data_IF_633926853030
#
_entry.id   IF_633926853030
#
_cell.length_a   1.000
_cell.length_b   1.000
_cell.length_c   1.000
_cell.angle_alpha   90.00
_cell.angle_beta   90.00
_cell.angle_gamma   90.00
#
_symmetry.space_group_name_H-M   'P 1'
#
loop_
_entity.id
_entity.type
_entity.pdbx_description
1 polymer ?
#
# COMPACT_ATOMS: atom_id res chain seq x y z
N UNK A 1 -29.06 0.46 4.23
CA UNK A 1 -28.53 1.62 4.10
C UNK A 1 -27.19 0.33 4.90
N UNK A 2 -26.80 -0.64 4.28
CA UNK A 2 -26.26 -1.46 5.59
C UNK A 2 -24.87 -1.87 4.66
N UNK A 3 -23.88 -0.78 4.79
CA UNK A 3 -22.78 -0.84 4.67
C UNK A 3 -21.67 -0.61 6.05
N UNK A 4 -20.66 -1.33 6.10
CA UNK A 4 -20.17 -1.91 7.00
C UNK A 4 -19.46 -0.29 7.79
N UNK A 5 -19.25 0.46 9.06
CA UNK A 5 -19.11 1.75 9.65
C UNK A 5 -17.37 1.37 9.17
N UNK A 6 -17.13 0.08 10.02
CA UNK A 6 -15.33 -0.22 10.43
C UNK A 6 -15.71 -1.90 9.83
N UNK A 7 -14.52 -2.38 9.29
CA UNK A 7 -13.89 -3.53 8.76
C UNK A 7 -12.64 -3.79 9.68
N UNK A 8 -12.15 -4.92 10.63
CA UNK A 8 -10.84 -5.37 10.92
C UNK A 8 -11.23 -6.99 10.67
N UNK A 9 -9.64 -7.07 9.96
CA UNK A 9 -9.39 -8.62 9.39
C UNK A 9 -7.71 -8.76 9.58
N UNK A 10 -7.55 -10.24 9.35
CA UNK A 10 -6.42 -10.80 9.91
C UNK A 10 -6.26 -11.80 8.70
N UNK A 11 -4.91 -12.02 8.14
CA UNK A 11 -4.72 -12.93 7.06
C UNK A 11 -3.46 -13.33 6.84
N UNK A 12 -2.97 -14.69 6.45
CA UNK A 12 -1.76 -14.97 6.64
C UNK A 12 -1.47 -15.05 4.74
N UNK A 13 -0.14 -14.30 4.38
CA UNK A 13 0.21 -14.61 2.86
C UNK A 13 1.34 -15.96 2.77
N UNK A 14 1.46 -16.03 1.51
CA UNK A 14 1.62 -17.43 1.06
C UNK A 14 2.67 -18.25 1.94
N UNK A 15 3.93 -16.86 1.88
CA UNK A 15 5.41 -17.09 2.56
C UNK A 15 5.25 -17.05 4.10
N UNK A 16 3.68 -17.45 4.45
CA UNK A 16 3.91 -17.47 5.93
C UNK A 16 3.54 -16.20 6.91
N UNK A 17 4.01 -14.88 6.07
CA UNK A 17 3.84 -13.65 6.84
C UNK A 17 2.52 -13.45 7.06
N UNK A 18 2.06 -12.60 8.57
CA UNK A 18 0.90 -12.34 8.96
C UNK A 18 0.44 -11.03 8.81
N UNK A 19 -0.79 -10.85 8.31
CA UNK A 19 -1.25 -9.29 7.73
C UNK A 19 -2.36 -8.99 8.88
N UNK A 20 -2.39 -7.37 9.26
CA UNK A 20 -3.52 -7.00 10.04
C UNK A 20 -3.99 -5.89 9.21
N UNK A 21 -5.34 -6.05 8.88
CA UNK A 21 -5.71 -4.88 8.46
C UNK A 21 -7.17 -4.46 8.55
N UNK A 22 -7.02 -2.88 8.50
CA UNK A 22 -8.08 -2.11 9.18
C UNK A 22 -8.75 -1.25 8.78
N UNK A 23 -10.22 -0.93 8.28
CA UNK A 23 -10.47 -0.38 7.24
C UNK A 23 -11.71 0.42 8.09
N UNK A 24 -12.33 1.86 8.07
CA UNK A 24 -12.90 2.93 8.65
C UNK A 24 -13.48 4.00 8.19
N UNK A 25 -14.47 4.25 8.39
CA UNK A 25 -14.51 5.92 8.04
C UNK A 25 -15.35 6.57 9.17
N UNK A 26 -15.28 5.88 10.52
CA UNK A 26 -15.38 6.45 11.69
C UNK A 26 -14.07 7.09 12.85
N UNK A 27 -12.85 7.40 11.97
CA UNK A 27 -11.93 7.14 12.91
C UNK A 27 -11.20 8.80 12.40
N UNK A 28 -12.06 9.74 13.28
CA UNK A 28 -12.21 10.86 13.54
C UNK A 28 -10.81 11.17 13.71
N UNK A 29 -10.36 12.30 12.94
CA UNK A 29 -8.78 12.94 13.35
C UNK A 29 -8.37 12.39 11.57
N UNK A 30 -8.16 11.00 11.70
CA UNK A 30 -7.87 10.64 10.09
C UNK A 30 -8.40 11.47 8.93
N UNK A 31 -8.10 12.01 7.97
CA UNK A 31 -8.28 12.97 6.94
C UNK A 31 -8.34 11.88 5.80
N UNK A 32 -6.96 11.35 5.53
CA UNK A 32 -6.74 10.72 4.41
C UNK A 32 -5.57 9.91 5.08
N UNK A 33 -5.72 9.18 6.06
CA UNK A 33 -5.16 8.12 7.05
C UNK A 33 -4.61 6.84 6.36
N UNK A 34 -4.43 6.73 4.68
CA UNK A 34 -3.98 5.38 4.32
C UNK A 34 -2.41 5.18 4.74
N UNK A 35 -2.60 4.21 5.89
CA UNK A 35 -1.08 3.86 6.50
C UNK A 35 -0.92 2.67 6.22
N UNK A 36 0.63 1.83 5.87
CA UNK A 36 0.79 0.74 6.05
C UNK A 36 2.15 0.81 7.02
N UNK A 37 2.44 -0.39 7.15
CA UNK A 37 4.04 -1.03 8.32
C UNK A 37 4.20 -2.19 7.19
N UNK A 38 5.33 -2.57 7.28
CA UNK A 38 5.77 -4.19 6.67
C UNK A 38 7.15 -4.37 7.62
N UNK A 39 6.88 -5.64 8.46
CA UNK A 39 7.77 -5.36 9.23
C UNK A 39 8.93 -7.07 9.39
N UNK A 40 10.27 -7.21 8.65
CA UNK A 40 10.84 -8.13 8.34
C UNK A 40 11.96 -8.14 9.20
N UNK A 41 12.78 -9.56 9.54
CA UNK A 41 13.95 -9.89 9.99
C UNK A 41 14.76 -8.97 10.18
N UNK A 42 14.88 -8.21 8.94
CA UNK A 42 16.43 -7.54 8.85
C UNK A 42 15.65 -5.98 8.85
N UNK A 43 14.79 -5.50 8.50
CA UNK A 43 14.41 -4.03 8.35
C UNK A 43 12.62 -4.07 8.58
N UNK A 44 12.60 -2.66 8.79
CA UNK A 44 11.06 -1.91 8.41
C UNK A 44 10.92 -1.14 7.70
N UNK A 45 9.26 -1.26 7.27
CA UNK A 45 9.31 0.40 6.86
C UNK A 45 7.61 0.43 7.21
N UNK A 46 7.36 2.20 7.35
CA UNK A 46 5.84 2.46 7.35
C UNK A 46 5.96 3.39 6.17
N UNK A 47 4.61 4.00 6.18
CA UNK A 47 4.83 4.74 5.29
C UNK A 47 2.87 5.11 5.73
N UNK A 48 3.24 6.87 5.47
CA UNK A 48 1.27 7.94 5.68
C UNK A 48 1.02 8.61 4.16
N UNK A 49 -0.11 8.35 3.78
CA UNK A 49 -0.31 9.15 2.75
C UNK A 49 -0.98 10.32 3.10
N UNK A 50 -0.79 11.36 4.69
CA UNK A 50 -0.65 12.47 4.62
C UNK A 50 0.48 12.97 5.18
N UNK A 51 1.38 11.95 4.98
CA UNK A 51 3.09 12.30 4.57
C UNK A 51 3.59 11.61 3.56
N UNK A 52 2.71 11.59 2.31
CA UNK A 52 3.11 10.86 1.30
C UNK A 52 4.37 10.51 0.82
N UNK A 53 5.43 11.67 1.08
CA UNK A 53 6.59 12.04 0.05
C UNK A 53 7.54 11.47 1.09
N UNK A 54 7.42 10.99 2.26
CA UNK A 54 8.35 10.23 3.23
C UNK A 54 8.02 8.70 3.36
N UNK A 55 9.31 8.39 3.32
CA UNK A 55 9.23 6.72 3.46
C UNK A 55 10.02 6.81 5.05
N UNK A 56 9.84 6.41 6.16
CA UNK A 56 10.14 5.84 7.19
C UNK A 56 11.06 4.11 7.31
N UNK A 57 12.02 4.38 7.41
CA UNK A 57 13.06 2.61 6.97
C UNK A 57 13.47 2.97 8.32
N UNK A 58 13.53 1.27 8.91
CA UNK A 58 14.29 0.85 10.02
C UNK A 58 15.12 -0.80 9.27
N UNK A 59 16.37 -0.43 10.13
CA UNK A 59 17.74 -1.56 9.59
C UNK A 59 17.89 -1.91 10.84
N UNK A 60 17.82 -3.11 10.83
CA UNK A 60 18.75 -4.07 12.09
C UNK A 60 19.69 -4.10 12.55
N UNK A 61 21.18 -3.70 10.67
CA UNK A 61 22.29 -4.16 10.95
C UNK A 61 22.58 -2.61 11.43
N UNK A 62 21.93 -1.53 11.11
CA UNK A 62 22.85 0.23 11.57
C UNK A 62 23.36 -0.05 12.79
N UNK A 63 24.68 0.68 13.27
CA UNK A 63 25.50 0.49 14.13
C UNK A 63 24.62 0.85 15.19
N UNK A 64 25.01 -0.13 16.22
CA UNK A 64 24.48 0.26 17.68
C UNK A 64 24.39 1.43 17.97
N UNK A 65 23.39 1.72 18.85
CA UNK A 65 22.95 3.16 19.06
C UNK A 65 22.65 3.83 18.48
N UNK A 66 22.44 3.80 17.13
CA UNK A 66 21.86 4.10 15.95
C UNK A 66 20.65 4.07 15.17
N UNK A 67 20.36 2.84 15.65
CA UNK A 67 19.30 2.22 15.14
C UNK A 67 17.71 3.10 15.33
N UNK A 68 17.15 3.43 14.19
CA UNK A 68 15.98 3.80 14.73
C UNK A 68 15.51 4.01 12.79
N UNK A 69 14.14 4.15 13.25
CA UNK A 69 13.57 4.64 12.03
C UNK A 69 14.15 6.14 11.09
N UNK A 70 14.60 6.34 10.04
CA UNK A 70 15.62 6.93 9.53
C UNK A 70 13.61 7.75 8.41
N UNK A 71 13.72 8.76 8.38
CA UNK A 71 13.18 9.28 7.17
C UNK A 71 13.59 9.39 5.73
N UNK A 72 13.44 9.06 4.90
CA UNK A 72 13.42 9.14 3.47
C UNK A 72 12.56 10.15 2.45
N UNK A 73 12.98 10.83 1.92
CA UNK A 73 12.38 11.80 1.48
C UNK A 73 12.10 11.02 -0.24
N UNK A 74 11.09 10.13 -0.62
CA UNK A 74 11.01 10.10 -2.01
C UNK A 74 10.77 11.20 -3.01
N UNK A 75 11.66 12.33 -3.34
CA UNK A 75 11.29 12.81 -4.03
C UNK A 75 12.97 13.01 -5.19
N UNK A 76 14.04 12.17 -4.63
CA UNK A 76 14.69 12.26 -5.71
C UNK A 76 14.60 11.67 -7.03
N UNK A 77 15.47 11.98 -8.24
CA UNK A 77 15.31 11.80 -9.34
C UNK A 77 15.24 10.08 -9.77
N UNK A 78 15.93 9.34 -8.86
CA UNK A 78 16.18 8.15 -9.32
C UNK A 78 14.94 7.55 -8.68
N UNK A 79 13.91 8.08 -8.03
CA UNK A 79 12.87 7.09 -7.32
C UNK A 79 11.71 7.10 -8.30
N UNK A 80 10.60 6.30 -8.74
CA UNK A 80 10.02 6.07 -9.40
C UNK A 80 9.07 7.08 -9.52
N UNK A 81 9.27 7.82 -11.06
CA UNK A 81 7.91 9.17 -12.05
C UNK A 81 8.75 10.31 -11.13
N UNK A 82 9.33 10.76 -10.26
CA UNK A 82 10.22 11.91 -9.49
C UNK A 82 11.13 12.72 -10.24
N UNK A 83 11.77 12.45 -11.30
CA UNK A 83 12.48 13.01 -12.25
C UNK A 83 12.21 13.85 -13.13
N UNK A 84 10.19 13.35 -13.68
CA UNK A 84 9.03 13.95 -14.14
C UNK A 84 9.11 15.15 -13.68
N UNK A 85 9.29 15.43 -12.49
CA UNK A 85 8.59 16.89 -12.01
C UNK A 85 9.63 17.72 -11.80
N UNK A 86 9.65 17.96 -10.31
CA UNK A 86 10.33 19.24 -9.48
C UNK A 86 12.21 18.68 -9.13
N UNK A 87 13.47 19.27 -8.43
CA UNK A 87 14.05 18.90 -8.06
C UNK A 87 14.47 18.49 -6.76
N UNK A 88 14.79 17.17 -6.48
CA UNK A 88 14.75 16.92 -5.32
C UNK A 88 14.21 17.79 -3.93
N UNK A 89 13.38 16.97 -2.76
CA UNK A 89 13.05 17.92 -1.67
C UNK A 89 12.32 18.81 -2.40
N UNK A 90 11.45 19.17 -3.16
CA UNK A 90 10.21 19.52 -3.79
C UNK A 90 9.28 18.49 -3.82
N UNK A 91 8.02 18.60 -2.61
CA UNK A 91 6.96 17.37 -2.52
C UNK A 91 5.76 17.84 -3.96
N UNK A 92 5.48 16.30 -4.41
CA UNK A 92 4.49 15.79 -4.81
C UNK A 92 3.19 16.16 -4.48
N UNK A 93 2.04 16.62 -5.18
CA UNK A 93 0.77 16.26 -4.12
C UNK A 93 -0.22 15.28 -4.88
N UNK A 94 -1.22 14.92 -4.28
CA UNK A 94 -2.16 13.88 -4.48
C UNK A 94 -2.71 13.42 -6.02
N UNK A 95 -2.81 14.98 -6.64
CA UNK A 95 -2.99 14.68 -7.96
C UNK A 95 -1.67 13.84 -9.00
N UNK A 96 -0.60 14.03 -8.45
CA UNK A 96 0.86 13.56 -9.48
C UNK A 96 0.51 12.30 -9.53
N UNK A 97 0.24 11.36 -8.48
CA UNK A 97 -0.52 10.07 -8.68
C UNK A 97 -1.22 9.79 -9.77
N UNK A 98 -2.22 10.63 -9.86
CA UNK A 98 -3.04 10.13 -11.20
C UNK A 98 -2.36 10.55 -12.43
N UNK A 99 -1.20 11.60 -12.58
CA UNK A 99 -0.70 11.66 -13.70
C UNK A 99 0.25 11.00 -13.58
N UNK A 100 1.03 10.13 -12.48
CA UNK A 100 1.51 9.05 -12.98
C UNK A 100 1.00 8.01 -13.43
N UNK A 101 -0.12 7.25 -13.40
CA UNK A 101 -1.15 6.52 -13.60
C UNK A 101 -1.54 6.40 -14.84
N UNK A 102 -1.75 7.75 -15.75
CA UNK A 102 -1.93 8.20 -17.07
C UNK A 102 -0.96 7.87 -17.69
N UNK A 103 -0.09 8.51 -17.37
CA UNK A 103 1.60 8.53 -17.45
C UNK A 103 1.66 6.64 -17.99
N UNK A 104 1.87 6.25 -17.08
CA UNK A 104 1.51 4.54 -17.58
C UNK A 104 1.25 3.75 -18.61
N UNK A 105 -0.35 4.00 -18.23
CA UNK A 105 -0.98 3.45 -18.94
C UNK A 105 -0.73 4.27 -20.54
N UNK A 106 -0.61 5.46 -20.76
CA UNK A 106 -0.27 5.73 -22.30
C UNK A 106 0.79 5.56 -22.77
N UNK A 107 2.58 4.95 -22.00
CA UNK A 107 3.69 4.14 -22.06
C UNK A 107 2.81 2.43 -22.24
N UNK A 108 2.02 2.39 -21.53
CA UNK A 108 1.37 0.66 -22.00
C UNK A 108 0.78 0.40 -23.30
N UNK A 109 0.15 1.17 -23.96
CA UNK A 109 -0.49 1.52 -24.81
C UNK A 109 0.30 1.59 -26.28
N UNK A 110 1.44 2.97 -26.07
CA UNK A 110 2.24 3.06 -26.95
C UNK A 110 3.62 1.95 -27.20
N UNK A 111 4.05 1.66 -26.09
CA UNK A 111 5.05 0.38 -26.34
C UNK A 111 4.19 -1.04 -26.28
N UNK A 112 2.96 -1.18 -26.11
CA UNK A 112 2.51 -2.61 -26.29
C UNK A 112 2.56 -3.94 -24.98
N UNK A 113 3.04 -2.88 -23.91
CA UNK A 113 2.98 -3.81 -22.54
C UNK A 113 1.84 -3.22 -22.04
N UNK A 114 1.16 -4.29 -20.78
CA UNK A 114 -0.11 -4.41 -20.09
C UNK A 114 0.49 -3.91 -18.91
N UNK A 115 0.34 -2.39 -18.60
CA UNK A 115 0.64 -1.18 -17.42
C UNK A 115 0.08 -2.34 -16.08
N UNK A 116 0.70 -2.07 -15.01
CA UNK A 116 -0.13 -2.22 -13.57
C UNK A 116 -0.22 -1.32 -12.50
N UNK A 117 -1.59 -1.12 -11.95
CA UNK A 117 -2.42 -2.33 -11.82
C UNK A 117 -3.40 -2.68 -12.62
N UNK A 118 -3.72 -4.02 -13.56
CA UNK A 118 -4.97 -4.25 -14.40
C UNK A 118 -6.12 -4.97 -13.77
N UNK A 119 -6.52 -5.40 -14.86
CA UNK A 119 -7.70 -6.49 -14.77
C UNK A 119 -7.95 -7.56 -13.49
N UNK A 120 -6.46 -8.18 -14.07
CA UNK A 120 -6.21 -9.57 -13.48
C UNK A 120 -5.91 -8.77 -11.87
N UNK A 121 -5.20 -8.02 -11.42
CA UNK A 121 -4.79 -7.56 -10.14
C UNK A 121 -6.24 -6.91 -9.58
N UNK A 122 -7.28 -6.42 -10.67
CA UNK A 122 -8.67 -6.05 -9.50
C UNK A 122 -9.42 -7.37 -9.05
N UNK A 123 -9.17 -8.12 -10.51
CA UNK A 123 -9.79 -9.60 -10.13
C UNK A 123 -9.42 -9.85 -8.49
N UNK A 124 -8.13 -10.30 -8.48
CA UNK A 124 -7.66 -10.93 -7.21
C UNK A 124 -7.79 -9.89 -5.89
N UNK A 125 -8.04 -8.52 -6.07
CA UNK A 125 -8.35 -7.93 -5.01
C UNK A 125 -10.23 -8.23 -4.27
N UNK A 126 -10.60 -8.23 -5.95
CA UNK A 126 -12.37 -9.00 -5.29
C UNK A 126 -12.24 -10.24 -4.85
N UNK A 127 -11.54 -11.05 -5.00
CA UNK A 127 -11.29 -12.13 -4.32
C UNK A 127 -11.13 -12.35 -3.13
N UNK A 128 -10.02 -11.41 -2.93
CA UNK A 128 -9.80 -11.54 -1.31
C UNK A 128 -11.25 -10.63 -0.69
N UNK A 129 -11.91 -9.54 -1.36
CA UNK A 129 -12.83 -8.97 -0.10
C UNK A 129 -14.24 -10.02 -0.42
N UNK A 130 -14.46 -11.24 -1.16
CA UNK A 130 -14.98 -12.07 -0.91
C UNK A 130 -14.83 -12.94 0.32
N UNK A 131 -13.76 -13.21 0.12
CA UNK A 131 -13.03 -14.22 1.01
C UNK A 131 -13.44 -13.50 2.54
N UNK A 132 -13.14 -12.34 2.33
CA UNK A 132 -13.39 -11.64 4.12
C UNK A 132 -14.81 -11.61 4.08
N UNK A 133 -15.62 -10.69 3.52
CA UNK A 133 -17.36 -10.85 3.45
C UNK A 133 -17.46 -12.41 4.16
N UNK A 134 -17.25 -13.38 3.15
CA UNK A 134 -17.49 -14.92 3.61
C UNK A 134 -16.96 -15.39 4.94
N UNK A 135 -15.84 -14.69 5.55
CA UNK A 135 -15.36 -15.00 6.76
C UNK A 135 -16.28 -14.15 8.18
N UNK A 136 -16.51 -12.73 7.12
CA UNK A 136 -17.54 -12.21 8.46
C UNK A 136 -18.98 -13.02 8.59
N UNK A 137 -19.64 -13.40 7.83
CA UNK A 137 -20.25 -14.43 7.89
C UNK A 137 -20.60 -15.78 8.49
N UNK A 138 -19.31 -16.31 8.41
CA UNK A 138 -18.79 -17.68 8.65
C UNK A 138 -18.11 -17.98 10.02
N UNK A 139 -17.89 -16.33 10.82
CA UNK A 139 -16.98 -16.34 11.80
C UNK A 139 -16.29 -17.65 12.02
N UNK A 140 -15.17 -17.67 10.90
CA UNK A 140 -14.13 -18.39 10.57
C UNK A 140 -13.66 -18.12 9.41
N UNK A 141 -11.86 -18.73 9.52
CA UNK A 141 -10.73 -18.27 8.52
C UNK A 141 -11.54 -18.89 6.86
N UNK A 142 -11.15 -18.46 5.63
CA UNK A 142 -11.49 -18.74 4.72
C UNK A 142 -10.27 -18.89 3.54
N UNK A 143 -10.21 -19.86 3.02
CA UNK A 143 -9.27 -20.07 2.08
C UNK A 143 -9.68 -19.53 0.97
N UNK A 144 -8.30 -17.94 0.46
CA UNK A 144 -8.35 -17.86 -1.08
C UNK A 144 -8.47 -18.63 -2.04
N UNK A 145 -7.89 -20.09 -2.09
CA UNK A 145 -8.67 -20.91 -2.93
C UNK A 145 -9.95 -21.65 -3.29
N UNK A 146 -10.43 -21.54 -2.21
CA UNK A 146 -12.13 -21.60 -2.00
C UNK A 146 -13.07 -20.49 -2.53
N UNK A 147 -12.20 -19.47 -2.93
CA UNK A 147 -13.52 -18.27 -3.78
C UNK A 147 -13.07 -18.73 -5.35
N UNK A 148 -14.26 -18.28 -5.77
CA UNK A 148 -14.07 -19.01 -7.32
C UNK A 148 -14.13 -17.47 -8.34
#
# INVERSE_FOLDING_TARGET
MDVDDASVFIARFENGALGTFEVTRFAGGNKNGKRFEINGEKASIRWDLENMNNLEVYFADDEPGLQGYRLINCTEEHHPYAGAYWPAAHIIGYEHTFINLVHELMNGIAKGYQPAPNFEDGFKNQIVLEAVETSSTKKSWVRIDSIN
#
